data_IF_965529773253
#
_entry.id   IF_965529773253
#
_cell.length_a   1.000
_cell.length_b   1.000
_cell.length_c   1.000
_cell.angle_alpha   90.00
_cell.angle_beta   90.00
_cell.angle_gamma   90.00
#
_symmetry.space_group_name_H-M   'P 1'
#
loop_
_entity.id
_entity.type
_entity.pdbx_description
1 polymer ?
#
# COMPACT_ATOMS: atom_id res chain seq x y z
N UNK A 1 34.54 44.72 -47.37
CA UNK A 1 34.75 46.01 -46.55
C UNK A 1 33.12 46.10 -47.17
N UNK A 2 31.51 45.13 -46.42
CA UNK A 2 31.45 45.59 -45.12
C UNK A 2 30.39 44.76 -44.05
N UNK A 3 30.39 44.84 -42.99
CA UNK A 3 30.08 43.72 -41.91
C UNK A 3 28.80 44.75 -41.33
N UNK A 4 27.39 44.29 -42.08
CA UNK A 4 26.00 44.80 -41.29
C UNK A 4 25.58 43.80 -40.23
N UNK A 5 25.64 43.61 -38.97
CA UNK A 5 25.24 42.62 -38.13
C UNK A 5 23.53 42.86 -38.23
N UNK A 6 23.02 41.95 -38.22
CA UNK A 6 21.41 41.51 -38.16
C UNK A 6 21.52 42.66 -36.96
N UNK A 7 20.72 43.17 -36.34
CA UNK A 7 20.07 44.28 -35.11
C UNK A 7 19.43 43.81 -34.88
N UNK A 8 19.13 43.17 -33.27
CA UNK A 8 17.98 41.86 -32.75
C UNK A 8 16.90 43.33 -32.04
N UNK A 9 16.05 43.87 -32.68
CA UNK A 9 15.43 44.66 -32.61
C UNK A 9 14.34 44.49 -30.98
N UNK A 10 14.34 43.65 -30.31
CA UNK A 10 13.87 42.98 -28.85
C UNK A 10 14.76 43.51 -28.15
N UNK A 11 16.09 43.17 -27.94
CA UNK A 11 17.28 43.66 -27.24
C UNK A 11 17.04 45.12 -27.15
N UNK A 12 17.48 45.74 -28.56
CA UNK A 12 17.38 47.52 -28.82
C UNK A 12 16.46 47.83 -27.78
N UNK A 13 14.61 47.32 -28.23
CA UNK A 13 13.70 48.48 -26.70
C UNK A 13 14.16 47.37 -25.82
N UNK A 14 14.12 46.77 -25.28
CA UNK A 14 15.11 46.66 -23.81
C UNK A 14 15.82 47.28 -23.24
N UNK A 15 16.64 47.74 -24.02
CA UNK A 15 17.89 48.27 -23.79
C UNK A 15 17.81 49.61 -23.41
N UNK A 16 16.66 50.12 -24.56
CA UNK A 16 16.25 51.31 -24.56
C UNK A 16 15.28 51.77 -23.23
N UNK A 17 13.96 50.93 -23.29
CA UNK A 17 13.21 50.85 -21.78
C UNK A 17 14.44 50.81 -20.42
N UNK A 18 15.40 49.98 -20.88
CA UNK A 18 16.21 50.25 -18.82
C UNK A 18 17.10 51.41 -19.35
N UNK A 19 17.06 52.48 -20.03
CA UNK A 19 17.78 53.52 -19.70
C UNK A 19 16.90 54.40 -19.39
N UNK A 20 15.78 54.35 -20.33
CA UNK A 20 14.74 55.46 -19.74
C UNK A 20 14.21 55.35 -18.54
N UNK A 21 13.73 54.19 -17.84
CA UNK A 21 13.45 53.69 -16.75
C UNK A 21 15.25 54.17 -15.59
N UNK A 22 16.41 53.95 -15.76
CA UNK A 22 17.49 54.60 -14.85
C UNK A 22 17.37 56.19 -14.70
N UNK A 23 16.86 56.64 -16.04
CA UNK A 23 16.96 58.00 -16.23
C UNK A 23 16.04 59.18 -15.63
N UNK A 24 14.51 58.15 -16.23
CA UNK A 24 13.82 58.87 -14.46
C UNK A 24 13.74 58.50 -13.53
N UNK A 25 14.42 57.47 -12.56
CA UNK A 25 14.33 57.35 -11.53
C UNK A 25 15.42 58.03 -11.05
N UNK A 26 16.53 58.50 -11.61
CA UNK A 26 17.60 59.26 -10.91
C UNK A 26 16.96 60.86 -10.90
N UNK A 27 16.19 61.09 -12.00
CA UNK A 27 16.02 62.63 -11.82
C UNK A 27 14.48 63.13 -10.85
N UNK A 28 13.78 61.48 -10.97
CA UNK A 28 13.07 62.11 -9.54
C UNK A 28 13.17 61.71 -8.25
N UNK A 29 15.11 61.92 -8.01
CA UNK A 29 15.40 61.15 -6.92
C UNK A 29 15.03 60.49 -6.26
N UNK A 30 14.29 59.21 -6.74
CA UNK A 30 13.77 58.43 -6.49
C UNK A 30 14.76 57.26 -5.64
N UNK A 31 15.96 57.59 -6.35
CA UNK A 31 17.31 56.88 -6.02
C UNK A 31 18.23 57.49 -5.73
N UNK A 32 19.36 58.03 -4.74
CA UNK A 32 20.72 58.35 -4.83
C UNK A 32 21.76 57.52 -6.08
N UNK A 33 21.89 58.28 -6.73
CA UNK A 33 22.79 57.68 -8.26
C UNK A 33 23.88 57.03 -7.03
N UNK A 34 24.55 57.04 -5.61
CA UNK A 34 25.53 56.22 -4.82
C UNK A 34 24.79 54.85 -4.29
N UNK A 35 23.77 55.05 -4.14
CA UNK A 35 22.99 53.76 -3.65
C UNK A 35 22.45 52.72 -4.68
N UNK A 36 22.22 53.14 -5.25
CA UNK A 36 21.39 52.12 -6.50
C UNK A 36 22.79 51.09 -6.76
N UNK A 37 23.59 50.84 -6.61
CA UNK A 37 24.38 49.51 -7.05
C UNK A 37 23.77 48.88 -5.80
N UNK A 38 24.01 48.94 -4.76
CA UNK A 38 24.19 48.46 -3.26
C UNK A 38 21.91 47.76 -3.95
N UNK A 39 21.64 48.55 -3.83
CA UNK A 39 20.19 48.17 -3.62
C UNK A 39 20.09 46.95 -5.11
N UNK A 40 20.49 47.23 -6.31
CA UNK A 40 20.53 46.13 -7.38
C UNK A 40 20.90 44.90 -6.60
N UNK A 41 21.87 45.12 -6.05
CA UNK A 41 22.86 44.24 -5.08
C UNK A 41 22.26 43.39 -4.55
N UNK A 42 21.60 44.13 -3.49
CA UNK A 42 20.33 43.53 -2.37
C UNK A 42 18.91 43.03 -3.03
N UNK A 43 18.55 43.25 -4.11
CA UNK A 43 17.43 42.34 -5.20
C UNK A 43 17.78 41.68 -5.56
N UNK A 44 18.75 41.72 -5.97
CA UNK A 44 19.36 40.24 -6.71
C UNK A 44 19.70 39.26 -5.73
N UNK A 45 20.49 39.51 -4.52
CA UNK A 45 20.40 38.64 -3.70
C UNK A 45 19.23 37.71 -3.24
N UNK A 46 18.51 39.36 -2.90
CA UNK A 46 17.07 38.28 -2.38
C UNK A 46 16.05 37.24 -3.43
N UNK A 47 16.48 37.87 -4.32
CA UNK A 47 16.06 36.61 -5.57
C UNK A 47 16.73 35.55 -5.51
N UNK A 48 18.06 35.62 -5.34
CA UNK A 48 18.78 34.10 -5.69
C UNK A 48 18.42 33.37 -4.51
N UNK A 49 18.58 33.81 -2.61
CA UNK A 49 17.89 33.88 -1.93
C UNK A 49 16.91 33.04 -2.31
N UNK A 50 15.72 33.88 -2.16
CA UNK A 50 14.36 33.06 -2.34
C UNK A 50 14.18 31.74 -3.41
N UNK A 51 14.68 31.83 -4.54
CA UNK A 51 14.95 30.68 -5.49
C UNK A 51 15.49 29.59 -4.85
N UNK A 52 16.05 30.00 -4.07
CA UNK A 52 17.14 28.86 -3.12
C UNK A 52 16.05 28.04 -2.16
N UNK A 53 15.71 29.22 -1.05
CA UNK A 53 14.27 28.40 -0.61
C UNK A 53 13.40 27.79 -1.34
N UNK A 54 12.66 28.45 -2.38
CA UNK A 54 11.80 28.15 -3.17
C UNK A 54 12.26 26.33 -3.55
N UNK A 55 13.12 26.34 -3.87
CA UNK A 55 13.72 25.17 -4.79
C UNK A 55 13.85 24.02 -3.00
N UNK A 56 14.16 24.40 -2.41
CA UNK A 56 14.61 23.29 -1.21
C UNK A 56 13.07 23.12 -0.35
N UNK A 57 11.89 24.04 -0.57
CA UNK A 57 10.62 23.66 -0.02
C UNK A 57 9.81 22.77 -0.72
N UNK A 58 10.25 23.03 -2.50
CA UNK A 58 9.40 21.90 -3.43
C UNK A 58 10.45 20.44 -3.10
N UNK A 59 11.47 20.22 -3.26
CA UNK A 59 12.22 19.10 -2.99
C UNK A 59 11.53 18.62 -1.43
N UNK A 60 11.42 19.12 -0.54
CA UNK A 60 10.69 18.78 0.38
C UNK A 60 9.51 18.19 0.64
N UNK A 61 8.94 19.04 0.09
CA UNK A 61 7.06 18.60 -0.67
C UNK A 61 7.44 17.38 -1.23
N UNK A 62 8.15 17.24 -2.66
CA UNK A 62 8.05 16.38 -3.75
C UNK A 62 8.50 14.97 -2.85
N UNK A 63 9.56 14.89 -1.71
CA UNK A 63 10.18 13.55 -1.09
C UNK A 63 8.93 13.14 -0.25
N UNK A 64 8.22 14.03 0.78
CA UNK A 64 7.32 13.49 1.15
C UNK A 64 5.93 13.08 1.10
N UNK A 65 5.65 13.15 -0.52
CA UNK A 65 4.55 13.32 -1.05
C UNK A 65 4.76 11.81 -1.81
N UNK A 66 6.00 11.77 -2.19
CA UNK A 66 6.61 10.10 -2.59
C UNK A 66 6.42 9.13 -1.84
N UNK A 67 6.91 9.74 -0.92
CA UNK A 67 7.00 8.65 0.44
C UNK A 67 5.45 8.38 1.01
N UNK A 68 4.89 9.20 1.17
CA UNK A 68 3.15 9.03 1.11
C UNK A 68 2.72 7.99 0.81
N UNK A 69 2.83 8.31 -0.88
CA UNK A 69 2.24 7.85 -1.73
C UNK A 69 2.75 6.15 -2.24
N UNK A 70 4.33 6.16 -1.80
CA UNK A 70 5.02 4.62 -1.76
C UNK A 70 3.78 3.56 -0.58
N UNK A 71 4.11 4.00 0.77
CA UNK A 71 3.50 4.19 2.07
C UNK A 71 1.93 3.45 1.51
N UNK A 72 1.02 4.19 0.66
CA UNK A 72 -0.18 3.91 0.49
C UNK A 72 -0.14 2.83 -0.31
N UNK A 73 0.86 2.81 -1.53
CA UNK A 73 0.61 1.67 -2.60
C UNK A 73 1.18 0.52 -2.09
N UNK A 74 2.13 0.68 -0.90
CA UNK A 74 2.58 -0.55 -0.32
C UNK A 74 1.54 -1.16 0.89
N UNK A 75 0.64 -0.42 1.59
CA UNK A 75 -0.42 -0.63 2.09
C UNK A 75 -2.00 -1.06 1.15
N UNK A 76 -2.22 -0.87 0.37
CA UNK A 76 -2.64 -1.21 -1.01
C UNK A 76 -2.65 -2.82 -0.94
N UNK A 77 -1.34 -2.72 -1.79
CA UNK A 77 -0.85 -4.37 -2.05
C UNK A 77 -1.02 -5.19 -0.99
N UNK A 78 -0.49 -4.56 0.50
CA UNK A 78 -0.73 -5.90 1.27
C UNK A 78 -1.90 -6.11 1.92
N UNK A 79 -3.15 -5.06 1.46
CA UNK A 79 -3.94 -5.38 1.79
C UNK A 79 -4.88 -6.36 0.76
N UNK A 80 -4.58 -6.46 -0.72
CA UNK A 80 -4.90 -7.15 -1.69
C UNK A 80 -4.60 -8.77 -1.74
N UNK A 81 -3.26 -8.90 -1.02
CA UNK A 81 -2.95 -9.77 -1.11
C UNK A 81 -3.46 -10.38 0.20
N UNK A 82 -3.51 -10.05 1.46
CA UNK A 82 -4.27 -10.70 2.77
C UNK A 82 -5.74 -10.89 1.78
N UNK A 83 -6.58 -10.01 1.36
CA UNK A 83 -8.01 -10.55 0.89
C UNK A 83 -7.81 -12.01 0.07
N UNK A 84 -5.92 -11.76 -1.14
CA UNK A 84 -6.78 -13.23 -1.99
C UNK A 84 -6.49 -13.92 -0.88
N UNK A 85 -5.41 -14.22 -0.11
CA UNK A 85 -4.73 -15.73 1.07
C UNK A 85 -6.08 -15.87 1.30
N UNK A 86 -6.77 -14.81 2.39
CA UNK A 86 -8.27 -15.38 3.14
C UNK A 86 -9.09 -16.23 1.97
N UNK A 87 -9.24 -15.48 0.84
CA UNK A 87 -10.22 -16.03 -0.52
C UNK A 87 -9.94 -17.22 -0.57
N UNK A 88 -8.59 -17.71 -1.29
CA UNK A 88 -8.25 -18.73 -1.66
C UNK A 88 -8.41 -19.80 -0.56
N UNK A 89 -7.90 -19.69 0.77
CA UNK A 89 -7.77 -20.42 1.33
C UNK A 89 -9.39 -20.95 1.93
N UNK A 90 -10.21 -19.73 2.31
CA UNK A 90 -12.01 -20.38 2.31
C UNK A 90 -12.29 -21.48 0.79
N UNK A 91 -11.69 -21.13 -0.08
CA UNK A 91 -11.75 -22.07 -1.70
C UNK A 91 -11.72 -23.36 -1.34
N UNK A 92 -10.30 -23.45 -0.62
CA UNK A 92 -9.65 -24.93 -0.37
C UNK A 92 -10.37 -25.56 0.87
N UNK A 93 -10.48 -24.58 1.77
CA UNK A 93 -11.53 -25.67 3.00
C UNK A 93 -13.09 -25.69 2.40
N UNK A 94 -13.24 -25.29 1.56
CA UNK A 94 -15.31 -25.64 0.70
C UNK A 94 -15.26 -26.44 -0.26
N UNK A 95 -13.97 -26.82 -1.07
CA UNK A 95 -14.13 -27.05 -2.55
C UNK A 95 -14.53 -28.72 -2.55
N UNK A 96 -14.98 -29.19 -1.76
CA UNK A 96 -14.96 -30.48 -1.70
C UNK A 96 -16.45 -30.98 -1.57
N UNK A 97 -17.30 -29.57 -1.47
CA UNK A 97 -18.77 -30.01 -1.83
C UNK A 97 -19.39 -30.24 -3.13
N UNK A 98 -18.46 -30.32 -4.22
CA UNK A 98 -18.31 -30.29 -5.47
C UNK A 98 -17.80 -31.22 -6.03
N UNK A 99 -17.05 -32.44 -5.70
CA UNK A 99 -16.43 -33.46 -5.61
C UNK A 99 -17.40 -34.96 -6.01
N UNK A 100 -18.02 -34.93 -5.68
CA UNK A 100 -18.76 -36.23 -5.41
C UNK A 100 -18.70 -37.41 -6.92
N UNK A 101 -18.66 -36.32 -8.23
CA UNK A 101 -18.54 -37.17 -9.24
C UNK A 101 -17.42 -37.31 -10.03
N UNK A 102 -15.75 -37.19 -9.48
CA UNK A 102 -14.81 -37.16 -9.63
C UNK A 102 -14.13 -38.68 -9.58
N UNK A 103 -13.45 -38.97 -10.71
CA UNK A 103 -12.51 -40.14 -10.45
C UNK A 103 -11.56 -39.90 -9.84
N UNK A 104 -11.02 -40.75 -8.79
CA UNK A 104 -9.53 -40.63 -8.26
C UNK A 104 -8.68 -40.35 -8.52
N UNK A 105 -7.97 -40.53 -10.03
CA UNK A 105 -6.76 -39.51 -10.24
C UNK A 105 -7.14 -38.71 -10.53
N UNK A 106 -8.44 -38.02 -10.89
CA UNK A 106 -8.85 -36.25 -11.15
C UNK A 106 -9.20 -35.85 -9.36
N UNK A 107 -9.41 -36.60 -8.82
CA UNK A 107 -9.43 -35.93 -7.38
C UNK A 107 -7.81 -35.69 -6.52
N UNK A 108 -7.04 -36.58 -6.90
CA UNK A 108 -5.76 -36.33 -6.34
C UNK A 108 -5.07 -35.11 -7.31
N UNK A 109 -5.02 -35.15 -8.50
CA UNK A 109 -4.51 -34.21 -9.53
C UNK A 109 -4.93 -32.74 -8.69
N UNK A 110 -6.37 -33.20 -8.71
CA UNK A 110 -7.08 -31.35 -7.79
C UNK A 110 -6.61 -30.89 -6.86
N UNK A 111 -6.28 -31.94 -5.70
CA UNK A 111 -6.12 -31.69 -4.39
C UNK A 111 -4.66 -30.95 -4.40
N UNK A 112 -3.81 -31.89 -5.71
CA UNK A 112 -2.64 -31.20 -5.73
C UNK A 112 -2.09 -30.13 -6.06
N UNK A 113 -3.09 -29.89 -6.86
CA UNK A 113 -3.04 -28.49 -7.43
C UNK A 113 -3.88 -26.92 -6.14
N UNK A 114 -4.38 -27.45 -5.09
CA UNK A 114 -4.86 -26.69 -4.38
C UNK A 114 -3.99 -26.65 -3.39
N UNK A 115 -3.08 -27.65 -3.27
CA UNK A 115 -1.87 -27.52 -2.29
C UNK A 115 -0.67 -26.43 -2.86
N UNK A 116 -0.26 -26.54 -3.99
CA UNK A 116 0.66 -26.00 -4.48
C UNK A 116 0.23 -24.61 -4.60
N UNK A 117 -1.34 -23.90 -5.31
CA UNK A 117 -1.79 -23.01 -5.07
C UNK A 117 -1.56 -21.85 -3.72
N UNK A 118 -2.09 -23.05 -2.65
CA UNK A 118 -2.16 -22.16 -1.57
C UNK A 118 -0.35 -22.68 -1.02
N UNK A 119 0.48 -23.07 -1.29
CA UNK A 119 2.04 -22.87 -0.94
C UNK A 119 2.55 -21.61 -1.86
N UNK A 120 2.11 -20.87 -3.29
CA UNK A 120 2.60 -19.72 -3.58
C UNK A 120 1.69 -18.45 -2.69
N UNK A 121 0.61 -18.83 -2.26
CA UNK A 121 -0.17 -17.59 -1.19
C UNK A 121 0.62 -17.57 0.05
N UNK A 122 1.05 -18.42 0.29
CA UNK A 122 2.02 -18.68 1.38
C UNK A 122 3.46 -17.67 1.05
N UNK A 123 4.06 -18.23 0.10
CA UNK A 123 5.61 -16.78 -0.20
C UNK A 123 4.79 -15.80 -0.43
N UNK A 124 3.40 -15.78 -1.19
CA UNK A 124 2.93 -13.54 -1.36
C UNK A 124 3.38 -13.26 0.01
N UNK A 125 2.02 -14.12 0.82
CA UNK A 125 2.31 -13.59 2.07
C UNK A 125 3.43 -13.47 3.03
N UNK A 126 4.77 -14.35 2.92
CA UNK A 126 5.45 -13.78 3.75
C UNK A 126 6.47 -12.68 3.26
N UNK A 127 6.11 -12.19 1.79
CA UNK A 127 6.96 -11.18 1.73
C UNK A 127 6.21 -9.42 2.05
N UNK A 128 4.98 -10.04 2.82
CA UNK A 128 4.30 -8.90 3.53
C UNK A 128 4.24 -8.22 5.13
N UNK A 129 4.52 -9.97 5.42
CA UNK A 129 3.66 -10.12 6.92
C UNK A 129 5.48 -10.42 7.37
N UNK A 130 5.54 -10.09 8.78
CA UNK A 130 6.90 -10.35 9.90
C UNK A 130 6.97 -12.12 9.73
N UNK A 131 7.98 -12.50 10.42
CA UNK A 131 8.15 -13.80 10.09
C UNK A 131 7.58 -14.45 11.47
N UNK A 132 7.26 -13.70 12.49
CA UNK A 132 6.32 -14.21 13.46
C UNK A 132 5.12 -14.18 12.86
N UNK A 133 4.20 -13.38 12.28
CA UNK A 133 2.90 -13.29 12.13
C UNK A 133 3.11 -14.58 11.14
N UNK A 134 3.69 -15.11 10.13
CA UNK A 134 3.88 -15.82 9.17
C UNK A 134 3.78 -17.11 9.74
N UNK A 135 4.68 -17.13 10.36
CA UNK A 135 4.69 -18.88 11.54
C UNK A 135 3.46 -19.22 11.86
N UNK A 136 2.95 -18.26 13.01
CA UNK A 136 1.29 -18.44 13.42
C UNK A 136 0.15 -18.64 12.44
N UNK A 137 0.71 -17.86 11.31
CA UNK A 137 -0.72 -18.67 10.27
C UNK A 137 -0.38 -19.66 9.61
N UNK A 138 0.52 -20.03 9.55
CA UNK A 138 0.79 -21.48 8.91
C UNK A 138 0.55 -22.37 9.74
N UNK A 139 0.74 -22.08 11.14
CA UNK A 139 0.37 -22.90 12.39
C UNK A 139 -1.51 -23.30 12.30
N UNK A 140 -1.84 -22.01 12.12
CA UNK A 140 -3.43 -22.02 12.23
C UNK A 140 -3.74 -22.36 10.86
N UNK A 141 -3.54 -22.63 9.74
CA UNK A 141 -3.80 -23.18 8.79
C UNK A 141 -3.53 -24.36 8.57
N UNK A 142 -2.31 -25.15 8.84
CA UNK A 142 -2.19 -26.07 9.56
C UNK A 142 -3.26 -27.00 10.11
N UNK A 143 -3.91 -26.42 11.08
CA UNK A 143 -4.53 -26.69 12.48
C UNK A 143 -6.12 -27.02 11.12
N UNK A 144 -6.34 -25.82 10.48
CA UNK A 144 -7.85 -25.99 9.63
C UNK A 144 -7.78 -26.83 8.73
N UNK A 145 -6.27 -26.99 7.94
CA UNK A 145 -6.38 -28.51 7.43
C UNK A 145 -6.92 -29.52 7.61
N UNK A 146 -6.29 -29.79 8.97
CA UNK A 146 -6.43 -31.28 9.85
C UNK A 146 -7.97 -31.34 10.32
N UNK A 147 -8.14 -30.36 10.85
CA UNK A 147 -9.98 -30.82 11.07
C UNK A 147 -10.79 -30.43 10.02
N UNK A 148 -10.30 -29.61 8.50
CA UNK A 148 -11.28 -29.71 7.70
C UNK A 148 -11.15 -31.75 6.85
N UNK A 149 -9.98 -32.17 6.87
CA UNK A 149 -9.54 -33.66 6.45
C UNK A 149 -10.20 -34.73 7.66
N UNK A 150 -10.50 -34.07 8.57
CA UNK A 150 -10.92 -35.23 9.41
C UNK A 150 -12.37 -35.57 9.29
N UNK A 151 -13.17 -33.88 9.71
CA UNK A 151 -14.68 -34.19 8.55
C UNK A 151 -15.02 -34.36 7.28
N UNK A 152 -14.06 -34.89 6.14
CA UNK A 152 -14.17 -35.23 5.27
C UNK A 152 -13.68 -36.75 5.51
N UNK A 153 -13.10 -37.08 5.58
CA UNK A 153 -13.18 -39.04 5.88
C UNK A 153 -14.31 -39.14 7.40
N UNK A 154 -15.23 -38.58 7.72
CA UNK A 154 -15.99 -38.95 8.32
C UNK A 154 -17.59 -40.10 7.29
N UNK A 155 -17.60 -41.04 7.33
CA UNK A 155 -18.93 -41.16 6.49
C UNK A 155 -20.15 -40.89 6.93
N UNK A 156 -20.37 -40.30 8.14
CA UNK A 156 -21.67 -39.77 8.95
C UNK A 156 -20.71 -38.83 10.00
N UNK A 157 -21.55 -37.22 9.26
CA UNK A 157 -21.43 -36.34 10.14
C UNK A 157 -22.25 -35.83 11.32
N UNK A 158 -20.99 -36.05 12.84
CA UNK A 158 -22.59 -36.19 13.59
C UNK A 158 -22.59 -34.37 14.14
N UNK A 159 -23.67 -34.05 14.55
CA UNK A 159 -23.78 -32.75 15.19
C UNK A 159 -22.37 -32.62 16.05
N UNK A 160 -22.05 -33.39 16.70
CA UNK A 160 -20.89 -33.14 17.57
C UNK A 160 -19.28 -32.50 17.05
N UNK A 161 -19.55 -33.22 15.69
CA UNK A 161 -17.97 -32.85 14.87
C UNK A 161 -18.47 -32.28 14.36
N UNK A 162 -19.37 -31.66 13.54
CA UNK A 162 -19.76 -30.52 12.98
C UNK A 162 -19.32 -29.33 13.85
N UNK A 163 -20.41 -29.35 14.85
CA UNK A 163 -20.13 -28.02 15.99
C UNK A 163 -18.28 -27.87 16.27
N UNK A 164 -17.57 -29.68 16.40
CA UNK A 164 -16.02 -29.37 16.90
C UNK A 164 -15.53 -28.18 16.12
N UNK A 165 -15.69 -29.01 14.31
CA UNK A 165 -14.81 -28.25 13.43
C UNK A 165 -15.51 -26.41 13.06
N UNK A 166 -16.72 -25.90 13.54
CA UNK A 166 -16.76 -24.75 13.19
C UNK A 166 -16.18 -24.05 14.38
N UNK A 167 -15.95 -24.33 15.59
CA UNK A 167 -16.03 -24.08 16.57
C UNK A 167 -14.36 -23.62 16.17
N UNK A 168 -13.03 -24.94 15.66
CA UNK A 168 -12.13 -24.69 15.50
C UNK A 168 -11.76 -23.69 14.02
N UNK A 169 -13.03 -23.87 13.42
CA UNK A 169 -12.73 -23.09 12.09
C UNK A 169 -13.24 -21.56 12.14
N UNK A 170 -13.72 -21.06 13.30
CA UNK A 170 -13.99 -20.03 13.54
C UNK A 170 -12.88 -19.22 14.56
N UNK A 171 -12.33 -20.17 15.03
CA UNK A 171 -11.46 -19.67 16.63
C UNK A 171 -10.07 -18.95 15.46
N UNK A 172 -9.93 -20.18 14.72
CA UNK A 172 -8.31 -20.29 13.67
C UNK A 172 -8.55 -19.11 12.85
N UNK A 173 -9.53 -19.23 11.85
CA UNK A 173 -9.99 -18.64 10.47
C UNK A 173 -9.95 -16.61 11.35
N UNK A 174 -10.49 -16.64 12.61
CA UNK A 174 -10.49 -15.40 12.98
C UNK A 174 -9.09 -14.85 13.93
N UNK A 175 -8.41 -15.46 14.55
CA UNK A 175 -6.96 -15.64 14.69
C UNK A 175 -5.83 -14.90 13.37
N UNK A 176 -6.60 -16.13 12.34
CA UNK A 176 -5.38 -15.49 11.28
C UNK A 176 -5.79 -13.74 11.15
N UNK A 177 -7.13 -13.56 10.94
CA UNK A 177 -7.47 -12.48 10.33
C UNK A 177 -7.29 -11.23 11.60
N UNK A 178 -7.09 -11.71 12.84
CA UNK A 178 -6.42 -10.56 13.74
C UNK A 178 -5.35 -10.37 13.40
N UNK A 179 -4.43 -11.63 13.39
CA UNK A 179 -2.93 -11.05 12.62
C UNK A 179 -3.06 -10.70 12.34
N UNK A 180 -3.23 -11.05 10.61
CA UNK A 180 -2.95 -10.23 9.29
C UNK A 180 -3.28 -8.42 9.61
N UNK A 181 -5.04 -7.99 10.01
CA UNK A 181 -4.86 -6.82 11.00
C UNK A 181 -3.97 -6.26 11.55
N UNK A 182 -3.51 -6.96 12.35
CA UNK A 182 -2.50 -6.30 13.32
C UNK A 182 -1.21 -5.90 12.41
N UNK A 183 -0.71 -6.27 11.28
CA UNK A 183 -0.13 -6.48 10.60
C UNK A 183 -0.25 -5.00 9.54
N UNK A 184 -1.08 -4.87 9.11
CA UNK A 184 -1.42 -4.26 8.69
C UNK A 184 -2.20 -2.31 8.53
N UNK A 185 -2.76 -2.29 10.13
CA UNK A 185 -3.03 -1.54 10.86
C UNK A 185 -2.30 -0.81 12.07
N UNK A 186 -1.29 -1.79 12.72
CA UNK A 186 -0.75 -1.99 13.95
C UNK A 186 -1.72 -1.61 15.16
N UNK A 187 -3.43 -2.25 14.67
CA UNK A 187 -3.87 -2.46 16.24
C UNK A 187 -4.12 -3.27 16.34
N UNK A 188 -4.69 -3.23 17.80
CA UNK A 188 -5.41 -4.45 18.19
C UNK A 188 -6.50 -5.19 17.94
N UNK A 189 -6.76 -6.20 17.35
CA UNK A 189 -8.16 -6.37 16.51
C UNK A 189 -9.10 -6.65 17.87
N UNK A 190 -10.39 -5.87 17.58
CA UNK A 190 -11.35 -6.41 18.92
C UNK A 190 -11.47 -7.73 18.94
N UNK A 191 -11.86 -8.28 20.36
CA UNK A 191 -11.89 -9.83 20.09
C UNK A 191 -13.39 -10.20 19.87
N UNK A 192 -13.24 -11.50 19.69
CA UNK A 192 -14.84 -11.78 18.66
C UNK A 192 -15.44 -12.26 20.04
N UNK A 193 -16.84 -12.13 20.29
CA UNK A 193 -17.32 -12.36 21.31
C UNK A 193 -17.94 -13.80 20.97
N UNK A 194 -16.74 -14.82 21.63
CA UNK A 194 -16.87 -16.85 21.14
C UNK A 194 -18.68 -16.76 21.41
N UNK A 195 -18.74 -16.46 22.52
CA UNK A 195 -20.13 -17.15 22.75
C UNK A 195 -21.29 -16.31 21.83
N UNK A 196 -21.14 -15.54 21.37
CA UNK A 196 -22.28 -14.78 19.92
C UNK A 196 -21.75 -15.93 19.09
N UNK A 197 -20.35 -16.69 18.68
CA UNK A 197 -20.52 -17.06 17.36
C UNK A 197 -20.92 -18.93 17.77
N UNK A 198 -20.71 -19.08 18.99
CA UNK A 198 -21.23 -20.41 19.12
C UNK A 198 -22.63 -20.74 19.54
N UNK A 199 -23.34 -19.70 19.84
CA UNK A 199 -24.53 -19.31 19.52
C UNK A 199 -24.91 -19.86 17.79
N UNK A 200 -24.18 -19.47 17.42
CA UNK A 200 -24.72 -19.25 15.96
C UNK A 200 -24.66 -20.66 15.26
N UNK A 201 -23.12 -21.77 15.69
CA UNK A 201 -23.04 -22.71 15.29
C UNK A 201 -24.22 -23.85 16.01
N UNK A 202 -24.65 -23.27 16.99
CA UNK A 202 -25.49 -24.57 17.69
C UNK A 202 -26.62 -24.06 17.22
N UNK A 203 -27.07 -23.36 16.50
CA UNK A 203 -28.32 -23.02 15.82
C UNK A 203 -28.49 -23.16 14.07
N UNK A 204 -26.91 -23.69 13.32
CA UNK A 204 -27.03 -24.11 12.60
C UNK A 204 -27.37 -25.52 12.01
N UNK A 205 -27.29 -26.39 13.30
CA UNK A 205 -27.31 -28.05 13.08
C UNK A 205 -28.67 -28.44 14.35
#
# INVERSE_FOLDING_TARGET
MNFMKKVDWARLGIIACTIIFLITAVTFEIFELHTLPAQFFGTLLGVVITAIITVLLLQGQTKSEERRERHLMVFEKKQEIFFQFLTQLNTILQKDNLTVHLSPEKTLAKEVHNLQDLLFEFGFLQMHTSAETFDKVLGLVGNLIEESNKIKALDSKSKEALTQYYSVLTNDFFAIVALLKSELYRELSPHIDKHKIDRIIKLSF
#
